data_IF_115641326861
#
_entry.id   IF_115641326861
#
_cell.length_a   1.000
_cell.length_b   1.000
_cell.length_c   1.000
_cell.angle_alpha   90.00
_cell.angle_beta   90.00
_cell.angle_gamma   90.00
#
_symmetry.space_group_name_H-M   'P 1'
#
loop_
_entity.id
_entity.type
_entity.pdbx_description
1 polymer ?
#
# COMPACT_ATOMS: atom_id res chain seq x y z
N UNK A 1 -41.34 44.51 1.00
CA UNK A 1 -41.78 43.18 0.06
C UNK A 1 -41.08 42.34 -0.35
N UNK A 2 -40.90 41.22 -0.26
CA UNK A 2 -40.01 40.21 -1.33
C UNK A 2 -41.16 40.38 -2.78
N UNK A 3 -39.97 40.44 -3.50
CA UNK A 3 -40.19 40.51 -4.65
C UNK A 3 -39.28 39.25 -5.87
N UNK A 4 -39.91 38.75 -6.24
CA UNK A 4 -39.63 37.50 -7.79
C UNK A 4 -38.68 37.58 -8.30
N UNK A 5 -37.66 36.48 -7.54
CA UNK A 5 -36.39 35.92 -7.87
C UNK A 5 -35.99 34.94 -7.71
N UNK A 6 -37.09 34.22 -7.35
CA UNK A 6 -37.38 32.47 -7.15
C UNK A 6 -38.45 31.38 -8.42
N UNK A 7 -38.89 32.38 -8.80
CA UNK A 7 -39.20 31.05 -9.60
C UNK A 7 -38.80 31.40 -11.03
N UNK A 8 -37.92 32.26 -11.56
CA UNK A 8 -37.28 32.21 -12.93
C UNK A 8 -35.76 31.18 -12.95
N UNK A 9 -35.40 30.58 -11.72
CA UNK A 9 -34.37 29.12 -12.13
C UNK A 9 -34.99 28.05 -11.90
N UNK A 10 -36.05 27.62 -11.54
CA UNK A 10 -36.87 26.43 -11.61
C UNK A 10 -36.96 26.04 -13.13
N UNK A 11 -37.39 26.76 -14.46
CA UNK A 11 -37.45 26.75 -15.72
C UNK A 11 -36.13 26.36 -16.49
N UNK A 12 -35.15 26.65 -16.18
CA UNK A 12 -34.21 27.02 -16.78
C UNK A 12 -33.38 25.57 -16.77
N UNK A 13 -33.72 24.63 -15.40
CA UNK A 13 -33.64 23.03 -15.32
C UNK A 13 -33.87 22.27 -16.40
N UNK A 14 -35.09 22.17 -16.60
CA UNK A 14 -36.24 20.89 -16.83
C UNK A 14 -36.06 21.27 -18.57
N UNK A 15 -35.39 22.60 -19.06
CA UNK A 15 -34.97 22.39 -20.76
C UNK A 15 -33.90 21.72 -21.33
N UNK A 16 -32.84 21.66 -20.02
CA UNK A 16 -31.58 21.09 -20.04
C UNK A 16 -31.54 19.44 -20.24
N UNK A 17 -32.49 18.64 -19.67
CA UNK A 17 -32.74 17.74 -19.82
C UNK A 17 -33.71 16.83 -20.40
N UNK A 18 -34.07 17.58 -21.58
CA UNK A 18 -34.99 17.25 -22.94
C UNK A 18 -34.29 17.20 -23.94
N UNK A 19 -32.79 17.82 -24.17
CA UNK A 19 -32.40 17.72 -25.22
C UNK A 19 -31.18 16.88 -25.43
N UNK A 20 -30.73 15.80 -24.03
CA UNK A 20 -30.21 14.93 -24.23
C UNK A 20 -30.26 13.81 -24.51
N UNK A 21 -31.62 13.54 -24.18
CA UNK A 21 -32.24 12.25 -25.41
C UNK A 21 -32.61 11.97 -26.52
N UNK A 22 -31.82 12.34 -27.16
CA UNK A 22 -31.62 12.04 -28.94
C UNK A 22 -30.22 12.01 -29.03
N UNK A 23 -29.30 11.85 -28.43
CA UNK A 23 -27.80 11.54 -28.91
C UNK A 23 -27.34 10.47 -28.78
N UNK A 24 -28.21 9.45 -28.37
CA UNK A 24 -27.54 8.37 -27.80
C UNK A 24 -28.55 6.92 -28.46
N UNK A 25 -28.11 7.15 -30.24
CA UNK A 25 -28.79 6.50 -30.94
C UNK A 25 -28.26 6.35 -32.43
N UNK A 26 -26.91 6.05 -32.05
CA UNK A 26 -26.25 5.58 -33.14
C UNK A 26 -24.89 4.67 -32.48
N UNK A 27 -25.14 3.19 -32.86
CA UNK A 27 -23.87 2.69 -31.68
C UNK A 27 -22.85 2.96 -33.06
N UNK A 28 -21.17 3.04 -32.41
CA UNK A 28 -20.22 2.86 -33.06
C UNK A 28 -20.30 1.99 -33.65
N UNK A 29 -20.27 1.45 -34.78
CA UNK A 29 -19.56 0.32 -35.51
C UNK A 29 -17.91 -0.16 -34.37
N UNK A 30 -18.19 -1.30 -33.55
CA UNK A 30 -17.48 -1.96 -33.03
C UNK A 30 -15.62 -2.11 -34.35
N UNK A 31 -15.25 -1.42 -34.17
CA UNK A 31 -13.53 -1.46 -34.91
C UNK A 31 -13.23 -2.82 -34.82
N UNK A 32 -13.55 -3.53 -35.87
CA UNK A 32 -12.79 -4.86 -35.63
C UNK A 32 -10.81 -4.44 -35.92
N UNK A 33 -10.44 -4.36 -34.42
CA UNK A 33 -9.42 -4.50 -34.19
C UNK A 33 -8.68 -5.52 -34.50
N UNK A 34 -7.74 -5.29 -35.71
CA UNK A 34 -6.95 -6.37 -36.27
C UNK A 34 -6.41 -6.99 -34.80
N UNK A 35 -6.19 -7.81 -34.37
CA UNK A 35 -5.74 -8.54 -33.35
C UNK A 35 -4.15 -8.68 -33.80
N UNK A 36 -3.52 -7.84 -33.80
CA UNK A 36 -1.94 -8.09 -33.92
C UNK A 36 -1.77 -9.20 -32.92
N UNK A 37 -1.25 -10.20 -33.45
CA UNK A 37 -1.29 -11.48 -32.65
C UNK A 37 0.14 -10.93 -31.60
N UNK A 38 0.37 -10.47 -30.31
CA UNK A 38 1.01 -9.98 -29.33
C UNK A 38 2.06 -11.03 -29.96
N UNK A 39 3.17 -10.52 -29.85
CA UNK A 39 4.57 -11.92 -29.97
C UNK A 39 4.08 -12.83 -28.34
N UNK A 40 4.51 -14.47 -28.57
CA UNK A 40 3.89 -15.20 -27.21
C UNK A 40 5.25 -14.48 -26.28
N UNK A 41 4.48 -14.31 -25.10
CA UNK A 41 5.14 -13.57 -23.91
C UNK A 41 6.06 -14.90 -23.25
N UNK A 42 7.38 -15.17 -23.92
CA UNK A 42 8.02 -15.98 -22.98
C UNK A 42 8.42 -15.41 -21.20
N UNK A 43 8.44 -16.36 -20.65
CA UNK A 43 8.17 -16.17 -19.05
C UNK A 43 9.60 -15.10 -18.72
N UNK A 44 9.28 -14.33 -18.41
CA UNK A 44 10.53 -13.15 -17.36
C UNK A 44 10.24 -13.60 -16.21
N UNK A 45 11.42 -13.82 -15.90
CA UNK A 45 11.67 -14.18 -14.28
C UNK A 45 10.71 -13.18 -13.13
N UNK A 46 10.85 -11.43 -13.66
CA UNK A 46 10.62 -10.80 -12.65
C UNK A 46 8.97 -10.85 -13.17
N UNK A 47 8.28 -11.30 -13.93
CA UNK A 47 7.02 -11.36 -14.49
C UNK A 47 6.14 -11.90 -13.30
N UNK A 48 6.52 -12.20 -11.98
CA UNK A 48 5.56 -13.02 -11.39
C UNK A 48 7.07 -13.29 -9.94
N UNK A 49 8.33 -12.93 -9.57
CA UNK A 49 9.01 -12.60 -8.53
C UNK A 49 9.48 -11.98 -7.91
N UNK A 50 9.22 -11.80 -6.53
CA UNK A 50 9.63 -10.37 -5.46
C UNK A 50 10.40 -11.22 -4.71
N UNK A 51 12.01 -10.65 -5.05
CA UNK A 51 13.45 -11.14 -4.32
C UNK A 51 13.35 -10.57 -2.44
N UNK A 52 14.12 -11.61 -2.15
CA UNK A 52 14.15 -10.73 -0.60
C UNK A 52 16.00 -10.80 -0.47
N UNK A 53 15.99 -9.47 0.38
CA UNK A 53 17.35 -9.47 0.74
C UNK A 53 18.43 -10.35 0.75
N UNK A 54 17.79 -11.09 1.34
CA UNK A 54 19.09 -12.99 1.73
C UNK A 54 18.82 -13.37 0.19
N UNK A 55 17.65 -13.23 -0.67
CA UNK A 55 18.46 -14.30 -1.61
C UNK A 55 18.24 -13.13 -3.38
N UNK A 56 18.83 -12.44 -3.19
CA UNK A 56 19.23 -11.65 -4.44
C UNK A 56 19.54 -12.01 -5.59
N UNK A 57 18.65 -11.85 -7.22
CA UNK A 57 19.14 -12.71 -8.07
C UNK A 57 20.01 -12.38 -8.80
N UNK A 58 21.55 -11.81 -8.65
CA UNK A 58 22.43 -10.90 -9.17
C UNK A 58 23.09 -11.43 -9.73
N UNK A 59 23.26 -12.77 -10.56
CA UNK A 59 23.57 -13.06 -11.76
C UNK A 59 22.81 -13.17 -12.79
N UNK A 60 21.62 -12.90 -12.30
CA UNK A 60 20.70 -13.00 -13.21
C UNK A 60 20.59 -11.39 -13.44
N UNK A 61 20.49 -9.97 -12.64
CA UNK A 61 20.17 -8.90 -13.12
C UNK A 61 21.49 -8.43 -13.87
N UNK A 62 22.77 -9.11 -13.28
CA UNK A 62 24.27 -8.86 -13.91
C UNK A 62 23.86 -9.08 -15.73
N UNK A 63 23.31 -10.62 -16.02
CA UNK A 63 23.49 -10.59 -17.52
C UNK A 63 22.43 -10.22 -18.30
N UNK A 64 21.64 -9.96 -17.36
CA UNK A 64 20.04 -9.18 -18.05
C UNK A 64 19.86 -7.60 -18.13
N UNK A 65 20.44 -6.79 -17.52
CA UNK A 65 20.60 -5.43 -17.39
C UNK A 65 21.94 -5.30 -17.12
N UNK A 66 23.07 -5.71 -17.31
CA UNK A 66 24.39 -5.16 -16.36
C UNK A 66 24.66 -4.61 -15.19
N UNK A 67 23.58 -4.95 -14.22
CA UNK A 67 23.09 -4.44 -12.94
C UNK A 67 23.88 -5.38 -12.20
N UNK A 68 25.00 -5.45 -11.32
CA UNK A 68 25.42 -6.34 -9.87
C UNK A 68 25.90 -5.40 -8.95
N UNK A 69 25.13 -5.12 -8.05
CA UNK A 69 25.11 -4.62 -6.46
C UNK A 69 26.09 -4.91 -5.73
N UNK A 70 26.48 -4.34 -5.14
CA UNK A 70 27.37 -5.14 -3.95
C UNK A 70 26.42 -4.91 -2.77
N UNK A 71 27.21 -5.71 -1.71
CA UNK A 71 26.25 -6.17 -0.32
C UNK A 71 26.12 -4.62 0.28
N UNK A 72 26.70 -3.52 -0.05
CA UNK A 72 26.99 -2.36 0.75
C UNK A 72 25.61 -1.35 0.30
N UNK A 73 25.31 -1.82 -0.92
CA UNK A 73 24.11 -1.32 -1.86
C UNK A 73 22.84 -1.76 -1.32
N UNK A 74 22.88 -3.44 -1.12
CA UNK A 74 21.68 -4.00 -0.85
C UNK A 74 21.25 -3.53 0.70
N UNK A 75 21.93 -3.67 1.45
CA UNK A 75 22.26 -3.15 2.84
C UNK A 75 21.35 -1.32 2.75
N UNK A 76 22.18 -0.81 1.60
CA UNK A 76 21.58 0.98 1.90
C UNK A 76 20.45 0.46 1.69
N UNK A 77 19.48 0.41 0.39
CA UNK A 77 18.21 0.08 0.22
C UNK A 77 17.72 -0.47 1.31
N UNK A 78 17.92 -1.37 1.66
CA UNK A 78 16.74 -1.96 2.96
C UNK A 78 16.92 -1.37 3.97
N UNK A 79 17.83 -0.74 4.44
CA UNK A 79 17.57 0.48 5.70
C UNK A 79 17.61 1.72 5.04
N UNK A 80 17.19 2.05 4.15
CA UNK A 80 16.47 2.83 4.12
C UNK A 80 15.06 2.62 3.72
N UNK A 81 14.51 1.93 3.51
CA UNK A 81 13.28 0.98 3.11
C UNK A 81 12.99 1.05 5.03
N UNK A 82 11.56 1.18 5.17
CA UNK A 82 10.75 1.05 6.06
C UNK A 82 9.24 0.26 5.82
N UNK A 83 8.33 -0.52 6.85
CA UNK A 83 7.13 -0.91 7.06
C UNK A 83 6.51 -0.08 7.61
N UNK A 84 5.20 0.03 6.94
CA UNK A 84 4.16 0.69 7.89
C UNK A 84 2.69 -0.43 7.68
N UNK A 85 1.68 -0.58 8.55
CA UNK A 85 1.31 -1.63 8.95
C UNK A 85 0.40 -2.67 7.53
N UNK A 86 -0.09 -1.58 6.47
CA UNK A 86 -0.34 -2.03 5.49
C UNK A 86 0.48 -1.33 4.20
N UNK A 87 1.67 -0.80 4.92
CA UNK A 87 2.13 0.17 3.14
C UNK A 87 3.79 -0.54 3.41
N UNK A 88 4.08 0.18 2.32
CA UNK A 88 5.81 0.54 2.06
C UNK A 88 5.91 2.39 2.52
N UNK A 89 7.63 2.26 2.97
CA UNK A 89 7.55 3.37 2.39
C UNK A 89 9.39 3.77 2.98
N UNK A 90 9.49 5.30 2.62
CA UNK A 90 11.50 4.71 2.64
C UNK A 90 11.47 6.43 3.52
N UNK A 91 13.03 6.12 4.02
CA UNK A 91 13.71 7.49 4.48
C UNK A 91 14.02 8.09 3.42
N UNK A 92 13.58 9.55 2.99
CA UNK A 92 14.28 10.73 2.26
C UNK A 92 15.03 11.33 2.92
N UNK A 93 15.71 11.31 4.11
CA UNK A 93 16.55 12.61 4.42
C UNK A 93 17.27 12.17 5.56
N UNK A 94 18.00 12.51 6.25
CA UNK A 94 18.83 12.35 7.50
C UNK A 94 18.38 13.15 8.18
N UNK A 95 17.34 13.01 8.72
CA UNK A 95 16.43 14.06 9.76
C UNK A 95 15.52 13.09 10.05
N UNK A 96 15.40 11.64 9.58
CA UNK A 96 14.50 10.90 9.65
C UNK A 96 13.11 11.69 8.97
N UNK A 97 12.70 12.35 7.72
CA UNK A 97 11.84 12.12 6.76
C UNK A 97 11.49 10.58 6.11
N UNK A 98 10.18 10.21 6.30
CA UNK A 98 9.15 9.32 5.02
C UNK A 98 8.60 9.65 4.71
N UNK A 99 9.08 9.49 3.67
CA UNK A 99 8.21 9.14 2.29
C UNK A 99 7.08 7.70 1.86
N UNK A 100 5.53 7.94 1.54
CA UNK A 100 4.90 6.82 1.83
C UNK A 100 3.57 7.49 0.42
N UNK A 101 2.95 6.98 0.26
CA UNK A 101 1.71 7.48 -0.35
C UNK A 101 0.58 7.90 0.64
N UNK A 102 -0.27 9.52 -0.29
CA UNK A 102 -1.54 9.83 1.14
C UNK A 102 -2.33 9.06 1.31
N UNK A 103 -3.05 7.54 0.28
CA UNK A 103 -3.52 6.65 0.92
C UNK A 103 -2.97 5.80 2.11
N UNK A 104 -1.84 5.56 2.42
CA UNK A 104 -1.34 4.95 3.21
C UNK A 104 -1.03 5.85 4.41
N UNK A 105 -0.77 7.56 4.42
CA UNK A 105 -0.72 7.94 5.48
C UNK A 105 -2.12 8.81 5.97
N UNK A 106 -3.47 8.19 5.35
CA UNK A 106 -4.58 8.56 5.37
C UNK A 106 -5.19 8.84 6.52
N UNK A 107 -5.11 7.55 7.39
CA UNK A 107 -5.49 7.37 8.46
C UNK A 107 -5.23 8.14 9.79
N UNK A 108 -3.78 8.22 9.83
CA UNK A 108 -3.01 9.35 10.16
C UNK A 108 -3.18 10.67 10.05
N UNK A 109 -3.58 11.14 9.01
CA UNK A 109 -4.49 12.47 8.22
C UNK A 109 -5.81 12.89 9.05
N UNK A 110 -6.56 11.76 8.70
CA UNK A 110 -7.95 12.00 9.54
C UNK A 110 -7.77 12.02 10.62
N UNK A 111 -6.72 11.15 11.29
CA UNK A 111 -6.97 11.24 12.62
C UNK A 111 -6.11 12.78 13.95
N UNK A 112 -5.44 13.30 12.91
CA UNK A 112 -4.51 14.43 13.31
C UNK A 112 -5.20 15.46 13.08
N UNK A 113 -6.44 15.25 12.31
CA UNK A 113 -7.41 16.77 11.85
C UNK A 113 -8.23 17.46 13.18
N UNK A 114 -8.30 18.60 13.26
CA UNK A 114 -9.09 18.78 14.69
C UNK A 114 -10.07 18.96 14.17
N UNK A 115 -11.20 19.39 14.98
CA UNK A 115 -12.71 18.91 15.16
C UNK A 115 -13.36 19.80 13.84
N UNK A 116 -12.81 21.17 14.09
CA UNK A 116 -13.17 22.41 12.81
C UNK A 116 -12.50 22.21 11.55
N UNK A 117 -11.53 21.15 11.52
CA UNK A 117 -10.97 20.85 10.12
C UNK A 117 -11.28 19.60 9.76
N UNK A 118 -10.50 19.46 8.41
CA UNK A 118 -10.19 17.75 8.20
C UNK A 118 -9.40 18.07 6.74
N UNK A 119 -7.92 17.69 7.56
CA UNK A 119 -6.78 17.66 6.36
C UNK A 119 -6.78 16.81 5.40
N UNK A 120 -7.79 15.56 5.17
CA UNK A 120 -7.53 14.89 4.17
C UNK A 120 -8.24 15.97 3.30
N UNK A 121 -9.34 16.89 3.21
CA UNK A 121 -9.74 17.93 2.58
C UNK A 121 -9.04 19.09 2.05
N UNK A 122 -8.63 19.68 2.79
CA UNK A 122 -7.54 21.12 3.10
C UNK A 122 -6.09 21.02 3.05
N UNK A 123 -5.90 19.59 2.88
CA UNK A 123 -4.00 19.03 3.23
C UNK A 123 -3.64 19.85 4.23
N UNK A 124 -2.67 19.30 4.53
CA UNK A 124 -1.46 19.55 6.02
C UNK A 124 0.15 20.02 5.71
N UNK A 125 0.66 20.74 6.03
CA UNK A 125 2.15 21.10 5.88
C UNK A 125 2.63 21.80 7.08
N UNK A 126 3.87 20.83 7.82
CA UNK A 126 3.74 21.58 8.94
C UNK A 126 4.83 22.45 8.92
N UNK A 127 5.45 23.34 9.23
CA UNK A 127 6.27 25.20 8.62
C UNK A 127 7.14 24.59 9.72
N UNK A 128 7.25 23.73 11.06
CA UNK A 128 8.80 23.34 12.08
C UNK A 128 8.22 22.45 12.04
N UNK A 129 9.67 21.90 12.62
CA UNK A 129 9.16 20.37 13.85
C UNK A 129 7.82 20.27 14.88
N UNK A 130 8.03 21.54 15.37
CA UNK A 130 6.61 21.50 16.55
C UNK A 130 5.48 21.53 15.95
N UNK A 131 5.00 22.01 14.65
CA UNK A 131 4.25 21.79 13.83
C UNK A 131 3.34 20.21 13.20
N UNK A 132 4.68 18.89 13.64
CA UNK A 132 4.50 18.01 13.13
C UNK A 132 3.07 17.73 14.36
N UNK A 133 2.43 16.74 13.21
CA UNK A 133 1.07 15.58 14.13
C UNK A 133 1.62 14.64 14.47
N UNK A 134 1.50 14.29 15.99
CA UNK A 134 1.66 12.55 16.16
C UNK A 134 0.69 11.88 15.72
N UNK A 135 1.25 10.99 15.26
CA UNK A 135 0.01 9.70 14.43
C UNK A 135 -0.31 8.79 15.78
N UNK A 136 -1.48 8.92 16.42
CA UNK A 136 -1.29 7.85 17.46
C UNK A 136 -1.76 6.57 16.90
N UNK A 137 -1.23 5.30 17.70
CA UNK A 137 -0.77 4.66 16.67
C UNK A 137 0.08 4.17 15.84
N UNK A 138 0.49 4.84 15.03
CA UNK A 138 1.23 4.28 13.81
C UNK A 138 2.89 4.30 14.31
N UNK A 139 2.90 3.08 13.56
CA UNK A 139 4.41 2.69 13.89
C UNK A 139 5.19 2.31 12.18
N UNK A 140 6.59 2.36 12.27
CA UNK A 140 7.34 2.08 11.39
C UNK A 140 8.46 1.07 11.73
N UNK A 141 8.59 -0.08 10.83
CA UNK A 141 9.32 -1.05 11.44
C UNK A 141 10.48 -0.96 9.86
N UNK A 142 11.70 -1.05 10.28
CA UNK A 142 13.05 -1.24 9.49
C UNK A 142 13.63 -2.43 9.73
N UNK A 143 13.54 -3.10 8.51
CA UNK A 143 14.21 -4.33 8.58
C UNK A 143 15.61 -4.17 8.68
N UNK A 144 16.26 -5.15 10.13
CA UNK A 144 17.44 -4.97 9.89
C UNK A 144 18.11 -6.35 9.76
N UNK A 145 17.71 -7.93 9.50
CA UNK A 145 18.04 -8.65 9.05
C UNK A 145 16.99 -10.00 8.95
N UNK A 146 17.27 -10.82 8.17
CA UNK A 146 16.53 -11.88 7.84
C UNK A 146 17.26 -12.92 8.03
N UNK A 147 16.59 -14.42 8.68
CA UNK A 147 17.67 -15.61 9.04
C UNK A 147 16.94 -16.32 8.43
N UNK A 148 17.41 -17.98 7.93
CA UNK A 148 16.77 -18.78 7.53
C UNK A 148 16.50 -19.55 9.03
N UNK A 149 15.56 -20.31 9.35
CA UNK A 149 14.83 -20.99 10.70
C UNK A 149 14.63 -22.11 10.15
N UNK A 150 14.55 -22.29 9.02
CA UNK A 150 13.38 -24.03 7.90
C UNK A 150 13.79 -24.86 9.02
N UNK A 151 14.93 -25.11 9.70
CA UNK A 151 15.26 -26.48 9.77
C UNK A 151 15.05 -26.42 11.99
N UNK A 152 14.84 -25.61 12.46
CA UNK A 152 14.72 -25.30 13.27
C UNK A 152 13.30 -25.59 13.83
N UNK A 153 12.15 -25.23 12.67
CA UNK A 153 10.68 -25.23 12.81
C UNK A 153 10.63 -26.69 11.91
N UNK A 154 11.03 -27.34 11.20
CA UNK A 154 10.61 -28.77 10.81
C UNK A 154 11.49 -29.58 11.37
N UNK A 155 12.21 -29.67 12.20
CA UNK A 155 12.62 -30.66 13.44
C UNK A 155 12.17 -30.90 14.25
N UNK A 156 11.17 -29.61 14.74
CA UNK A 156 10.09 -30.09 16.45
C UNK A 156 9.07 -30.08 15.81
N UNK A 157 8.52 -30.34 14.46
CA UNK A 157 7.53 -30.88 13.86
C UNK A 157 7.02 -32.82 13.77
N UNK A 158 6.50 -33.70 15.05
CA UNK A 158 6.83 -35.03 15.23
C UNK A 158 5.52 -35.85 15.28
N UNK A 159 4.64 -34.80 15.22
CA UNK A 159 2.87 -34.96 15.15
C UNK A 159 2.82 -35.74 13.82
N UNK A 160 1.71 -37.05 14.49
CA UNK A 160 1.18 -37.74 13.07
C UNK A 160 0.13 -37.40 12.58
N UNK A 161 -0.67 -36.22 12.99
CA UNK A 161 -1.98 -35.99 12.30
C UNK A 161 -1.59 -34.17 11.46
N UNK A 162 -2.28 -33.98 10.38
CA UNK A 162 -2.13 -32.30 9.90
C UNK A 162 -2.37 -31.34 11.26
N UNK A 163 -3.26 -31.90 12.04
CA UNK A 163 -3.45 -31.16 13.71
C UNK A 163 -2.50 -30.96 14.47
N UNK A 164 -1.81 -31.99 14.72
CA UNK A 164 -0.66 -31.81 15.77
C UNK A 164 0.04 -31.11 14.76
N UNK A 165 0.41 -31.77 13.79
CA UNK A 165 1.78 -30.92 12.93
C UNK A 165 1.49 -28.98 12.97
N UNK A 166 0.59 -28.74 13.18
CA UNK A 166 -0.18 -27.27 12.98
C UNK A 166 -0.07 -26.82 13.99
N UNK A 167 -0.49 -27.22 15.37
CA UNK A 167 -0.05 -27.10 16.60
C UNK A 167 1.03 -27.15 16.90
N UNK A 168 2.16 -27.84 16.58
CA UNK A 168 3.56 -28.02 16.52
C UNK A 168 4.23 -26.59 16.50
N UNK A 169 4.25 -26.46 14.68
CA UNK A 169 4.67 -25.26 13.98
C UNK A 169 3.99 -23.88 14.45
N UNK A 170 3.02 -23.69 15.08
CA UNK A 170 2.39 -22.40 15.62
C UNK A 170 3.44 -22.04 16.99
N UNK A 171 3.65 -24.03 17.81
CA UNK A 171 4.26 -23.43 19.38
C UNK A 171 5.69 -23.18 19.25
N UNK A 172 6.49 -23.95 17.97
CA UNK A 172 7.73 -23.50 17.68
C UNK A 172 8.15 -22.36 17.04
N UNK A 173 7.13 -21.70 15.85
CA UNK A 173 7.28 -20.08 15.65
C UNK A 173 6.89 -19.15 16.85
N UNK A 174 6.14 -19.05 17.46
CA UNK A 174 5.76 -18.66 18.76
C UNK A 174 6.93 -18.71 19.80
N UNK A 175 7.91 -19.14 20.12
CA UNK A 175 9.20 -19.71 20.97
C UNK A 175 10.08 -19.21 20.06
N UNK A 176 11.11 -19.22 19.17
CA UNK A 176 11.43 -18.73 18.27
C UNK A 176 11.82 -17.08 18.32
N UNK A 177 10.22 -16.89 18.20
CA UNK A 177 10.17 -15.31 17.97
C UNK A 177 10.02 -15.10 19.20
N UNK A 178 9.79 -15.19 20.47
CA UNK A 178 9.97 -14.34 22.05
C UNK A 178 11.08 -14.77 22.13
N UNK A 179 11.66 -15.64 22.03
CA UNK A 179 13.25 -16.01 21.84
C UNK A 179 14.12 -14.71 21.40
N UNK A 180 13.60 -14.32 20.37
CA UNK A 180 14.38 -13.85 19.11
C UNK A 180 14.15 -12.08 19.91
N UNK A 181 13.15 -11.93 19.94
CA UNK A 181 12.51 -10.75 20.99
C UNK A 181 13.58 -10.32 21.92
N UNK A 182 13.28 -11.35 23.16
CA UNK A 182 14.38 -11.33 23.97
C UNK A 182 15.91 -10.69 24.64
N UNK A 183 16.23 -11.32 23.29
CA UNK A 183 17.98 -11.49 22.94
C UNK A 183 18.58 -10.15 22.25
N UNK A 184 17.85 -9.72 21.41
CA UNK A 184 17.49 -8.73 20.23
C UNK A 184 16.89 -7.64 20.73
N UNK A 185 16.06 -7.42 21.56
CA UNK A 185 15.02 -6.05 22.04
C UNK A 185 14.65 -5.45 20.55
N UNK A 186 14.55 -6.34 19.20
CA UNK A 186 13.76 -6.55 17.90
C UNK A 186 12.42 -7.14 17.79
N UNK A 187 11.58 -6.35 16.85
CA UNK A 187 10.64 -7.05 16.37
C UNK A 187 10.58 -8.00 15.55
N UNK A 188 10.93 -9.55 16.33
CA UNK A 188 10.95 -10.56 15.43
C UNK A 188 9.38 -11.41 14.85
N UNK A 189 9.57 -11.86 13.74
CA UNK A 189 8.58 -12.15 12.72
C UNK A 189 9.13 -13.67 12.11
N UNK A 190 8.75 -14.97 12.01
CA UNK A 190 8.55 -15.59 11.49
C UNK A 190 7.96 -15.64 10.09
N UNK A 191 8.69 -15.33 9.36
CA UNK A 191 7.88 -15.06 7.96
C UNK A 191 7.55 -16.63 7.04
N UNK A 192 6.57 -16.93 7.02
CA UNK A 192 6.58 -18.45 6.13
C UNK A 192 6.13 -18.42 4.55
N UNK A 193 7.25 -18.62 3.67
CA UNK A 193 7.25 -18.75 2.55
C UNK A 193 6.91 -19.71 1.58
N UNK A 194 6.73 -19.90 0.55
CA UNK A 194 6.50 -21.25 -0.50
C UNK A 194 5.74 -22.11 -0.07
N UNK A 195 4.78 -21.38 0.84
CA UNK A 195 4.24 -22.78 1.57
C UNK A 195 4.28 -23.39 2.90
N UNK A 196 5.24 -22.86 3.46
CA UNK A 196 6.14 -23.58 4.23
C UNK A 196 7.85 -24.25 3.94
N UNK A 197 7.75 -24.07 2.57
CA UNK A 197 8.92 -24.35 1.72
C UNK A 197 10.29 -24.15 2.81
N UNK A 198 10.07 -22.61 2.97
CA UNK A 198 11.32 -22.10 3.95
C UNK A 198 9.98 -21.34 4.96
N UNK A 199 11.05 -21.48 5.66
CA UNK A 199 10.87 -20.41 7.23
C UNK A 199 12.19 -19.45 7.47
N UNK A 200 11.81 -17.68 7.55
CA UNK A 200 12.91 -16.81 7.81
C UNK A 200 12.43 -15.94 8.98
N UNK A 201 13.20 -16.29 9.52
CA UNK A 201 13.13 -15.18 10.90
C UNK A 201 13.78 -13.81 10.37
N UNK A 202 12.60 -12.39 10.51
CA UNK A 202 12.99 -11.21 9.96
C UNK A 202 12.83 -10.46 11.39
N UNK A 203 13.82 -9.77 11.61
CA UNK A 203 13.98 -8.82 12.85
C UNK A 203 13.81 -7.30 12.04
N UNK A 204 12.65 -6.57 13.11
CA UNK A 204 12.45 -5.21 12.50
C UNK A 204 12.77 -4.48 13.99
N UNK A 205 13.48 -2.97 13.27
CA UNK A 205 13.57 -2.11 14.59
C UNK A 205 12.31 -1.26 14.30
N UNK A 206 11.51 -1.24 15.60
CA UNK A 206 10.12 -0.75 15.23
C UNK A 206 10.50 1.08 15.99
N UNK A 207 10.05 1.42 15.45
CA UNK A 207 10.41 3.10 16.00
C UNK A 207 8.20 3.62 15.89
N UNK A 208 7.73 4.05 17.15
CA UNK A 208 6.25 4.25 17.39
C UNK A 208 6.38 5.34 17.85
N UNK A 209 7.02 6.61 17.06
CA UNK A 209 6.99 8.12 17.75
C UNK A 209 6.82 8.66 15.93
N UNK A 210 5.57 8.68 15.51
CA UNK A 210 5.71 8.89 13.91
C UNK A 210 4.77 10.39 13.82
N UNK A 211 5.34 10.84 13.38
CA UNK A 211 4.66 12.68 12.81
C UNK A 211 3.93 12.99 11.14
N UNK A 212 2.76 13.26 11.02
CA UNK A 212 2.35 13.91 10.23
C UNK A 212 3.62 14.89 9.62
N UNK A 213 4.16 15.34 8.66
CA UNK A 213 4.75 16.51 8.11
C UNK A 213 4.02 17.13 7.19
N UNK A 214 3.45 16.36 6.06
CA UNK A 214 2.97 16.57 5.00
C UNK A 214 1.96 16.20 4.22
N UNK A 215 0.54 16.15 3.96
CA UNK A 215 -0.51 15.72 2.76
C UNK A 215 -0.68 16.11 2.56
N UNK A 216 -1.00 16.45 0.47
CA UNK A 216 -1.66 17.34 -0.24
C UNK A 216 -3.46 17.00 0.31
N UNK A 217 -3.73 18.34 -0.81
CA UNK A 217 -5.15 17.99 -0.38
C UNK A 217 -6.14 16.81 -1.11
N UNK A 218 -7.02 16.33 -0.17
CA UNK A 218 -7.69 14.89 -1.14
C UNK A 218 -7.99 15.26 -2.58
N UNK A 219 -8.08 15.88 -2.98
CA UNK A 219 -8.33 16.34 -4.87
C UNK A 219 -6.99 16.26 -5.51
N UNK A 220 -5.90 16.66 -4.82
CA UNK A 220 -4.50 16.51 -5.46
C UNK A 220 -4.09 15.07 -5.47
N UNK A 221 -4.33 14.34 -4.55
CA UNK A 221 -3.82 13.21 -3.96
C UNK A 221 -4.22 11.85 -4.39
N UNK A 222 -5.82 12.11 -4.60
CA UNK A 222 -6.45 10.89 -5.49
C UNK A 222 -7.70 11.58 -6.44
N UNK A 223 -6.50 12.55 -7.38
CA UNK A 223 -7.00 13.45 -8.15
C UNK A 223 -7.53 12.25 -9.62
N UNK A 224 -8.73 12.80 -9.94
CA UNK A 224 -9.48 11.23 -10.75
C UNK A 224 -10.41 10.70 -10.34
N UNK A 225 -10.52 10.72 -8.78
CA UNK A 225 -10.89 9.67 -7.83
C UNK A 225 -10.55 8.21 -8.40
N UNK A 226 -11.94 7.42 -7.54
CA UNK A 226 -12.00 6.32 -8.25
C UNK A 226 -12.41 5.70 -9.62
N UNK A 227 -12.82 6.38 -10.63
CA UNK A 227 -13.06 5.64 -11.97
C UNK A 227 -11.72 5.80 -12.35
N UNK A 228 -10.59 6.90 -11.89
CA UNK A 228 -8.95 6.49 -12.08
C UNK A 228 -8.37 5.44 -11.82
N UNK A 229 -9.05 5.25 -10.73
CA UNK A 229 -8.12 4.15 -10.40
C UNK A 229 -8.21 2.93 -10.24
N UNK A 230 -7.33 2.26 -10.25
CA UNK A 230 -6.05 1.21 -11.06
C UNK A 230 -6.25 1.33 -12.86
N UNK A 231 -6.40 2.17 -13.10
CA UNK A 231 -5.88 3.39 -14.59
C UNK A 231 -4.22 3.65 -15.18
N UNK A 232 -4.56 3.93 -16.26
CA UNK A 232 -3.55 4.35 -16.74
C UNK A 232 -4.00 5.42 -18.43
N UNK A 233 -3.54 6.48 -18.79
CA UNK A 233 -2.75 7.69 -18.12
C UNK A 233 -3.11 7.72 -16.44
N UNK A 234 -2.50 8.66 -15.25
CA UNK A 234 -2.62 8.89 -13.87
C UNK A 234 -2.04 9.77 -13.63
N UNK A 235 -2.69 11.46 -13.05
CA UNK A 235 -2.01 12.30 -12.73
C UNK A 235 -2.40 12.85 -10.88
N UNK A 236 -2.61 12.21 -10.14
CA UNK A 236 -2.63 12.55 -8.67
C UNK A 236 -0.90 12.53 -7.86
N UNK A 237 -1.11 13.34 -7.25
CA UNK A 237 0.46 13.05 -6.17
C UNK A 237 -0.08 12.52 -5.13
N UNK A 238 -0.01 10.61 -5.10
CA UNK A 238 -0.65 10.08 -4.07
C UNK A 238 0.64 10.03 -3.15
N UNK A 239 0.59 10.82 -2.67
CA UNK A 239 2.21 11.13 -1.34
C UNK A 239 1.65 12.11 0.20
N UNK A 240 2.11 11.44 1.21
CA UNK A 240 2.43 11.76 2.38
C UNK A 240 3.68 11.73 3.31
N UNK A 241 4.24 13.12 3.49
CA UNK A 241 5.32 12.79 4.57
C UNK A 241 5.25 12.80 5.36
N UNK A 242 5.73 12.00 6.53
CA UNK A 242 6.23 11.80 7.72
C UNK A 242 7.43 11.71 8.48
N UNK A 243 7.32 12.04 9.82
CA UNK A 243 8.78 11.47 10.47
C UNK A 243 8.97 11.32 11.07
N UNK A 244 10.09 10.18 11.65
CA UNK A 244 10.44 9.18 12.63
C UNK A 244 10.87 10.12 13.90
N UNK A 245 10.57 9.78 15.10
CA UNK A 245 11.50 10.76 16.27
C UNK A 245 11.69 9.94 16.92
N UNK A 246 12.83 9.58 17.97
CA UNK A 246 13.34 9.23 18.53
C UNK A 246 13.92 9.86 20.32
N UNK A 247 13.41 9.70 20.77
CA UNK A 247 13.89 10.30 22.17
C UNK A 247 13.15 11.63 22.57
N UNK A 248 12.04 12.07 21.65
CA UNK A 248 11.47 13.33 21.39
C UNK A 248 11.98 14.45 20.03
N UNK A 249 13.36 13.51 19.73
CA UNK A 249 13.99 14.04 18.27
C UNK A 249 13.54 13.37 17.22
N UNK A 250 14.02 14.42 15.95
CA UNK A 250 13.93 13.27 14.59
C UNK A 250 14.52 12.25 14.62
N UNK A 251 14.64 11.60 14.05
CA UNK A 251 15.51 10.34 13.80
C UNK A 251 16.31 10.46 12.85
N UNK A 252 18.01 10.16 13.44
CA UNK A 252 19.00 10.37 12.15
C UNK A 252 19.53 9.24 11.45
N UNK A 253 18.77 8.61 10.76
CA UNK A 253 18.90 7.22 9.99
C UNK A 253 20.49 7.53 9.35
N UNK A 254 21.17 6.02 9.66
CA UNK A 254 22.58 5.88 8.70
C UNK A 254 22.09 6.43 7.21
N UNK A 255 20.89 5.58 6.49
CA UNK A 255 20.92 5.25 5.35
C UNK A 255 19.31 6.02 5.08
N UNK A 256 19.37 6.94 3.67
CA UNK A 256 18.18 6.98 3.65
C UNK A 256 18.34 7.02 1.42
N UNK A 257 16.97 7.30 1.09
CA UNK A 257 17.10 7.52 -0.69
C UNK A 257 17.40 8.67 -0.67
N UNK A 258 17.34 9.52 -2.22
CA UNK A 258 17.64 10.53 -2.57
C UNK A 258 17.30 10.55 -3.86
N UNK A 259 16.91 11.97 -3.79
CA UNK A 259 16.52 12.52 -5.17
C UNK A 259 17.40 11.80 -6.08
N UNK A 260 16.89 11.58 -7.49
CA UNK A 260 17.31 11.85 -8.91
C UNK A 260 17.02 13.25 -9.62
N UNK A 261 18.18 13.90 -9.51
CA UNK A 261 17.52 15.34 -10.85
C UNK A 261 17.30 15.17 -11.83
N UNK A 262 17.51 13.77 -12.56
CA UNK A 262 17.29 13.37 -13.84
C UNK A 262 16.20 12.92 -14.61
N UNK A 263 15.44 12.88 -13.62
CA UNK A 263 13.84 12.65 -13.66
C UNK A 263 13.71 10.88 -14.02
N UNK A 264 13.10 10.66 -14.74
CA UNK A 264 12.73 8.58 -15.00
C UNK A 264 12.79 8.55 -16.48
N UNK A 265 13.42 7.99 -17.31
CA UNK A 265 13.79 7.73 -18.72
C UNK A 265 13.25 6.57 -19.27
N UNK A 266 12.51 6.36 -20.47
CA UNK A 266 11.92 5.10 -20.98
C UNK A 266 13.27 4.04 -21.28
N UNK A 267 12.58 3.47 -21.06
CA UNK A 267 14.02 1.54 -20.67
C UNK A 267 14.61 2.06 -19.44
N UNK A 268 14.60 2.81 -18.63
CA UNK A 268 15.45 3.19 -17.38
C UNK A 268 15.72 1.43 -16.09
N UNK A 269 16.33 1.16 -15.74
CA UNK A 269 15.84 0.09 -14.59
C UNK A 269 15.90 0.60 -13.38
N UNK A 270 14.49 0.49 -13.08
CA UNK A 270 14.12 0.39 -11.39
C UNK A 270 13.80 -0.52 -11.04
N UNK A 271 13.92 -0.79 -9.34
CA UNK A 271 13.43 -1.53 -8.58
C UNK A 271 12.83 -0.75 -7.58
N UNK A 272 11.75 -1.69 -7.22
CA UNK A 272 10.74 -1.27 -5.98
C UNK A 272 11.45 -2.21 -5.18
N UNK A 273 11.45 -1.62 -3.96
CA UNK A 273 11.43 -2.26 -2.98
C UNK A 273 10.44 -1.49 -1.55
N UNK A 274 9.57 -2.91 -1.10
CA UNK A 274 8.31 -2.77 -0.18
C UNK A 274 8.10 -4.05 0.41
N UNK A 275 7.19 -4.22 0.85
CA UNK A 275 6.37 -5.24 1.84
C UNK A 275 5.22 -5.56 1.34
N UNK A 276 5.06 -6.42 -0.15
CA UNK A 276 3.62 -6.92 -0.92
C UNK A 276 3.00 -8.20 0.28
N UNK A 277 1.80 -7.78 0.35
CA UNK A 277 0.86 -8.65 1.36
C UNK A 277 0.43 -10.06 0.87
N UNK A 278 0.10 -10.50 -0.15
CA UNK A 278 0.09 -11.34 -0.75
C UNK A 278 0.22 -11.61 -2.01
N UNK A 279 0.41 -12.82 -2.83
CA UNK A 279 0.06 -13.15 -3.90
C UNK A 279 -0.53 -14.57 -4.13
N UNK A 280 -1.03 -15.12 -5.53
CA UNK A 280 -1.66 -16.05 -5.46
C UNK A 280 -1.18 -17.07 -6.55
N UNK A 281 0.45 -16.61 -7.01
CA UNK A 281 0.73 -17.03 -7.95
C UNK A 281 1.10 -18.93 -8.21
N UNK A 282 0.98 -19.92 -7.08
CA UNK A 282 1.08 -20.95 -6.97
C UNK A 282 -0.06 -21.53 -7.02
N UNK A 283 -1.43 -20.71 -6.86
CA UNK A 283 -2.84 -21.12 -7.32
C UNK A 283 -3.01 -22.43 -8.43
N UNK A 284 -3.67 -23.42 -7.86
CA UNK A 284 -3.96 -24.64 -8.92
C UNK A 284 -5.03 -23.44 -9.76
N UNK A 285 -5.61 -24.20 -11.08
CA UNK A 285 -6.48 -24.02 -11.91
C UNK A 285 -7.52 -23.87 -11.23
N UNK A 286 -7.76 -25.05 -11.01
CA UNK A 286 -9.53 -25.04 -9.63
C UNK A 286 -9.46 -24.13 -8.54
N UNK A 287 -8.08 -23.81 -7.80
CA UNK A 287 -8.72 -22.61 -6.97
C UNK A 287 -8.76 -21.34 -7.80
N UNK A 288 -8.04 -21.15 -8.96
CA UNK A 288 -8.43 -19.92 -9.84
C UNK A 288 -9.63 -19.86 -10.68
N UNK A 289 -10.22 -21.50 -10.92
CA UNK A 289 -11.69 -21.13 -11.22
C UNK A 289 -12.50 -20.81 -10.16
N UNK A 290 -12.60 -21.71 -8.83
CA UNK A 290 -12.85 -21.11 -7.71
C UNK A 290 -13.04 -19.61 -7.73
N UNK A 291 -12.06 -18.81 -6.89
CA UNK A 291 -11.80 -17.22 -7.02
C UNK A 291 -12.70 -16.84 -8.47
N UNK A 292 -12.92 -17.13 -9.70
CA UNK A 292 -13.34 -16.26 -10.66
C UNK A 292 -14.64 -16.53 -10.64
N UNK A 293 -15.36 -17.53 -10.13
CA UNK A 293 -16.78 -17.68 -10.51
C UNK A 293 -17.25 -18.18 -9.55
N UNK A 294 -16.72 -18.11 -7.80
CA UNK A 294 -17.53 -18.08 -7.02
C UNK A 294 -16.88 -16.78 -5.69
N UNK A 295 -15.33 -16.95 -5.38
CA UNK A 295 -14.71 -16.20 -4.61
C UNK A 295 -15.06 -14.49 -4.98
N UNK A 296 -14.48 -14.17 -5.81
CA UNK A 296 -14.73 -12.31 -6.52
C UNK A 296 -16.02 -12.19 -6.51
N UNK A 297 -16.89 -12.74 -7.28
CA UNK A 297 -18.81 -12.77 -7.00
C UNK A 297 -19.04 -12.51 -5.47
N UNK A 298 -18.71 -13.26 -4.96
CA UNK A 298 -19.26 -13.27 -3.56
C UNK A 298 -18.88 -11.86 -2.91
N UNK A 299 -17.52 -11.73 -2.78
CA UNK A 299 -17.25 -10.37 -2.28
C UNK A 299 -17.56 -9.10 -3.03
N UNK A 300 -17.52 -9.00 -4.04
CA UNK A 300 -17.82 -7.96 -5.16
C UNK A 300 -19.15 -7.82 -4.85
N UNK A 301 -19.91 -8.89 -4.26
CA UNK A 301 -21.71 -8.29 -4.17
C UNK A 301 -21.70 -8.16 -2.41
N UNK A 302 -20.54 -8.53 -1.60
CA UNK A 302 -20.42 -7.97 -0.04
C UNK A 302 -20.32 -6.33 -0.07
N UNK A 303 -19.14 -6.09 -1.15
CA UNK A 303 -18.66 -4.63 -0.92
C UNK A 303 -19.73 -3.83 -1.86
N UNK A 304 -20.61 -3.95 -3.13
CA UNK A 304 -21.47 -3.28 -3.38
C UNK A 304 -22.53 -2.71 -1.84
N UNK A 305 -22.92 -3.83 -1.36
CA UNK A 305 -23.93 -4.03 -0.47
C UNK A 305 -23.23 -3.19 0.86
N UNK A 306 -21.51 -3.01 1.07
CA UNK A 306 -21.26 -1.82 2.31
C UNK A 306 -21.33 -0.66 1.98
N UNK A 307 -21.06 -0.66 0.45
CA UNK A 307 -20.95 0.74 -0.10
C UNK A 307 -22.27 1.31 0.08
N UNK A 308 -23.36 0.85 0.05
CA UNK A 308 -25.03 1.29 0.05
C UNK A 308 -25.00 1.54 1.41
N UNK A 309 -24.24 1.03 2.42
CA UNK A 309 -24.61 1.15 3.55
C UNK A 309 -23.91 2.37 4.12
N UNK A 310 -22.65 2.74 3.82
CA UNK A 310 -22.00 3.78 3.86
C UNK A 310 -22.86 4.96 3.38
N UNK A 311 -22.84 4.99 2.22
CA UNK A 311 -23.69 6.05 1.61
C UNK A 311 -24.72 6.46 1.90
N UNK A 312 -25.45 5.28 2.96
CA UNK A 312 -26.60 5.78 3.36
C UNK A 312 -26.43 7.02 5.03
N UNK A 313 -25.25 6.02 5.58
CA UNK A 313 -25.45 6.77 6.81
C UNK A 313 -24.41 8.25 6.40
N UNK A 314 -23.30 8.02 5.41
CA UNK A 314 -22.19 9.44 5.38
C UNK A 314 -23.31 10.54 4.94
N UNK A 315 -24.72 10.18 4.77
CA UNK A 315 -25.31 11.30 4.26
C UNK A 315 -26.21 11.93 5.43
N UNK A 316 -26.36 11.47 6.89
CA UNK A 316 -26.95 12.24 7.93
C UNK A 316 -26.37 13.29 8.60
N UNK A 317 -24.99 13.19 8.64
CA UNK A 317 -24.42 14.59 8.78
C UNK A 317 -22.76 14.92 8.45
N UNK A 318 -22.59 15.81 8.51
CA UNK A 318 -21.08 15.95 7.64
C UNK A 318 -20.23 15.57 8.76
N UNK A 319 -20.44 15.15 9.80
CA UNK A 319 -19.17 13.85 10.83
C UNK A 319 -19.02 12.52 10.77
N UNK A 320 -20.97 12.20 10.25
CA UNK A 320 -21.00 11.05 9.48
C UNK A 320 -20.02 10.65 8.32
N UNK A 321 -19.99 11.58 7.68
CA UNK A 321 -19.34 12.03 6.16
C UNK A 321 -17.67 11.40 6.30
N UNK A 322 -17.32 12.07 7.06
CA UNK A 322 -16.15 12.33 7.83
C UNK A 322 -15.66 11.14 8.14
N UNK A 323 -16.46 10.50 9.06
CA UNK A 323 -16.29 8.85 9.66
C UNK A 323 -16.24 8.13 8.68
N UNK A 324 -16.94 8.13 7.86
CA UNK A 324 -17.15 6.73 6.88
C UNK A 324 -16.27 7.19 5.65
N UNK A 325 -15.75 8.02 5.64
CA UNK A 325 -15.09 8.73 4.27
C UNK A 325 -13.61 7.73 3.94
N UNK A 326 -13.10 6.84 4.75
CA UNK A 326 -12.31 5.92 4.74
C UNK A 326 -12.82 4.44 4.38
N UNK A 327 -14.17 4.66 4.89
CA UNK A 327 -14.59 2.87 4.87
C UNK A 327 -14.79 2.79 3.48
N UNK A 328 -15.57 3.76 2.87
CA UNK A 328 -15.62 3.70 1.31
C UNK A 328 -14.79 4.02 0.64
N UNK A 329 -13.34 4.57 0.77
CA UNK A 329 -12.41 4.70 0.30
C UNK A 329 -11.42 2.84 0.17
N UNK A 330 -11.75 2.20 1.34
CA UNK A 330 -10.82 0.86 1.46
C UNK A 330 -11.52 0.23 0.76
N UNK A 331 -12.92 -0.12 0.54
CA UNK A 331 -14.11 -1.06 0.02
C UNK A 331 -13.84 -0.90 -1.94
#
# INVERSE_FOLDING_TARGET
>A
MLTSRSVLRALALASALAASRQAFGQGVPARQANRTQLPAATYRPEFGTMWTFDAPPLDYWRRTYGFAPDQKWLDHVRLSTVRLPICSASFVSSRGLVMTNHHCGRECTAGVSPPDSNYIQTGFAARTLADEKKCAGLYVDQLQSIQNVTDRVRGAITGKTPAEQAAQRGAVISQLQNECNQQTQLTCQVVTLYNGGIYSMYRYRRFNDIRLVMAPEGDIAFYGGDPDNFTYPRYDLDLTLLRVYENGQPYSPPDYLKWSPAGAVENELVFVVGNPGSTGRLNTISQMEFLRDIGYPATLAAYKRALAIYAELARTDTSAARRYQNDVFGV
#
